data_IF_407782361419
#
_entry.id   IF_407782361419
#
_cell.length_a   1.000
_cell.length_b   1.000
_cell.length_c   1.000
_cell.angle_alpha   90.00
_cell.angle_beta   90.00
_cell.angle_gamma   90.00
#
_symmetry.space_group_name_H-M   'P 1'
#
loop_
_entity.id
_entity.type
_entity.pdbx_description
1 polymer ?
#
# COMPACT_ATOMS: atom_id res chain seq x y z
N UNK A 1 -11.48 16.02 20.11
CA UNK A 1 -12.47 15.31 19.42
C UNK A 1 -12.34 14.11 19.78
N UNK A 2 -13.96 13.13 20.13
CA UNK A 2 -13.51 11.68 20.44
C UNK A 2 -13.15 10.88 19.89
N UNK A 3 -12.57 10.21 20.42
CA UNK A 3 -11.69 8.96 19.26
C UNK A 3 -13.18 8.12 18.79
N UNK A 4 -14.01 7.61 19.46
CA UNK A 4 -15.09 6.74 19.63
C UNK A 4 -15.98 7.67 18.20
N UNK A 5 -16.56 9.02 18.68
CA UNK A 5 -16.67 9.68 16.90
C UNK A 5 -15.81 9.70 15.85
N UNK A 6 -14.68 9.56 16.05
CA UNK A 6 -13.94 9.72 15.07
C UNK A 6 -14.74 8.57 14.12
N UNK A 7 -13.71 7.21 14.90
CA UNK A 7 -14.21 5.67 14.37
C UNK A 7 -15.53 5.66 13.93
N UNK A 8 -16.73 6.00 14.37
CA UNK A 8 -17.58 5.81 14.04
C UNK A 8 -17.81 6.40 12.59
N UNK A 9 -17.38 7.39 12.30
CA UNK A 9 -17.72 8.30 11.00
C UNK A 9 -16.94 8.00 9.66
N UNK A 10 -15.60 7.34 10.42
CA UNK A 10 -14.89 6.30 9.71
C UNK A 10 -15.06 5.04 8.75
N UNK A 11 -15.95 4.63 9.88
CA UNK A 11 -16.37 3.23 9.16
C UNK A 11 -17.65 3.72 8.02
N UNK A 12 -18.52 4.87 8.50
CA UNK A 12 -19.57 4.92 8.05
C UNK A 12 -19.56 5.63 6.75
N UNK A 13 -18.19 6.39 6.69
CA UNK A 13 -18.00 6.64 4.98
C UNK A 13 -17.14 5.46 4.41
N UNK A 14 -16.63 4.44 4.82
CA UNK A 14 -16.30 3.38 3.86
C UNK A 14 -17.86 2.67 3.61
N UNK A 15 -18.39 2.68 4.40
CA UNK A 15 -19.73 1.72 4.13
C UNK A 15 -20.50 2.00 3.23
N UNK A 16 -20.81 3.36 3.47
CA UNK A 16 -21.63 4.34 2.42
C UNK A 16 -21.04 4.43 1.03
N UNK A 17 -19.76 4.46 0.80
CA UNK A 17 -19.06 4.66 -0.60
C UNK A 17 -18.83 3.69 -1.43
N UNK A 18 -19.53 4.21 -2.26
CA UNK A 18 -19.38 2.87 -3.82
C UNK A 18 -18.13 3.40 -4.86
N UNK A 19 -18.05 2.50 -5.28
CA UNK A 19 -16.90 3.06 -6.16
C UNK A 19 -16.98 1.51 -7.35
N UNK A 20 -15.84 2.12 -8.16
CA UNK A 20 -15.95 0.83 -9.52
C UNK A 20 -15.25 -0.79 -9.37
N UNK A 21 -15.88 -1.38 -9.18
CA UNK A 21 -14.82 -2.52 -8.30
C UNK A 21 -13.90 -3.02 -10.07
N UNK A 22 -12.68 -3.74 -10.26
CA UNK A 22 -11.97 -3.89 -10.84
C UNK A 22 -12.51 -5.32 -11.78
N UNK A 23 -12.97 -6.35 -11.06
CA UNK A 23 -13.47 -7.40 -11.19
C UNK A 23 -14.31 -7.21 -12.93
N UNK A 24 -15.66 -6.81 -12.52
CA UNK A 24 -16.76 -6.75 -13.44
C UNK A 24 -17.55 -4.94 -13.70
N UNK A 25 -16.49 -3.99 -13.41
CA UNK A 25 -16.76 -2.50 -13.56
C UNK A 25 -17.81 -2.28 -13.23
N UNK A 26 -18.78 -2.74 -12.22
CA UNK A 26 -19.88 -2.63 -11.45
C UNK A 26 -19.83 -1.60 -10.51
N UNK A 27 -20.45 -0.52 -10.22
CA UNK A 27 -20.58 0.31 -9.13
C UNK A 27 -21.03 -0.41 -8.35
N UNK A 28 -20.33 -0.39 -6.82
CA UNK A 28 -20.53 -1.04 -5.67
C UNK A 28 -19.89 -0.79 -4.34
N UNK A 29 -20.93 -0.80 -3.53
CA UNK A 29 -20.01 -0.46 -1.90
C UNK A 29 -19.15 -1.31 -1.89
N UNK A 30 -17.92 -0.42 -0.66
CA UNK A 30 -16.89 -0.99 -0.65
C UNK A 30 -16.67 -2.44 -0.06
N UNK A 31 -17.30 -2.51 0.90
CA UNK A 31 -17.94 -3.75 1.51
C UNK A 31 -18.63 -4.73 1.20
N UNK A 32 -19.05 -4.63 -0.50
CA UNK A 32 -19.78 -5.40 -1.02
C UNK A 32 -18.95 -6.94 -1.39
N UNK A 33 -17.63 -6.60 -1.26
CA UNK A 33 -16.71 -7.94 -1.55
C UNK A 33 -16.33 -8.57 0.16
N UNK A 34 -16.94 -8.33 0.93
CA UNK A 34 -16.70 -8.82 2.42
C UNK A 34 -18.07 -9.38 3.25
N UNK A 35 -17.96 -10.57 3.74
CA UNK A 35 -18.79 -11.17 4.11
C UNK A 35 -19.37 -9.91 5.56
N UNK A 36 -20.85 -10.28 6.02
CA UNK A 36 -21.48 -9.41 6.81
C UNK A 36 -20.62 -9.36 8.17
N UNK A 37 -20.84 -10.50 8.37
CA UNK A 37 -20.38 -10.92 9.97
C UNK A 37 -18.44 -11.38 9.91
N UNK A 38 -18.16 -11.09 8.63
CA UNK A 38 -16.40 -10.65 8.93
C UNK A 38 -15.92 -9.46 9.64
N UNK A 39 -14.73 -9.34 10.16
CA UNK A 39 -13.66 -8.73 10.31
C UNK A 39 -13.50 -7.70 8.82
N UNK A 40 -13.73 -6.83 8.98
CA UNK A 40 -12.82 -5.88 7.46
C UNK A 40 -11.25 -4.90 7.86
N UNK A 41 -10.54 -5.68 6.82
CA UNK A 41 -9.43 -5.06 6.49
C UNK A 41 -9.51 -4.17 5.50
N UNK A 42 -9.70 -2.44 5.91
CA UNK A 42 -10.07 -1.72 4.36
C UNK A 42 -8.58 -0.94 4.44
N UNK A 43 -8.06 -1.15 2.98
CA UNK A 43 -6.64 -0.57 2.36
C UNK A 43 -7.46 0.64 1.35
N UNK A 44 -6.78 2.10 1.62
CA UNK A 44 -7.40 3.22 0.37
C UNK A 44 -5.71 2.99 0.59
N UNK A 45 -5.84 2.61 -0.68
CA UNK A 45 -4.35 2.90 -0.72
C UNK A 45 -3.70 4.11 -2.26
N UNK A 46 -2.48 4.73 -1.71
CA UNK A 46 -2.52 5.91 -2.98
C UNK A 46 -2.61 5.61 -4.09
N UNK A 47 -2.12 6.09 -5.41
CA UNK A 47 -2.19 6.07 -6.57
C UNK A 47 -1.84 4.45 -6.91
N UNK A 48 -2.23 3.79 -7.45
CA UNK A 48 -1.80 2.27 -7.99
C UNK A 48 -0.70 1.80 -8.43
N UNK A 49 -0.39 3.42 -9.25
CA UNK A 49 1.22 3.14 -9.62
C UNK A 49 2.04 3.63 -8.37
N UNK A 50 2.03 4.15 -7.22
CA UNK A 50 2.95 4.37 -6.24
C UNK A 50 3.57 3.01 -5.66
N UNK A 51 4.18 3.12 -5.48
CA UNK A 51 5.75 1.83 -5.03
C UNK A 51 4.76 1.27 -3.79
N UNK A 52 4.74 2.34 -2.44
CA UNK A 52 3.74 1.45 -1.64
C UNK A 52 2.73 1.00 -2.01
N UNK A 53 2.11 1.10 -2.67
CA UNK A 53 0.68 0.00 -3.20
C UNK A 53 1.20 -0.90 -3.70
N UNK A 54 2.07 -1.23 -4.30
CA UNK A 54 2.98 -2.59 -4.72
C UNK A 54 3.11 -3.60 -3.92
N UNK A 55 4.41 -2.73 -3.04
CA UNK A 55 4.98 -3.33 -1.96
C UNK A 55 3.83 -3.63 -0.98
N UNK A 56 2.81 -2.92 -0.59
CA UNK A 56 1.77 -3.45 1.00
C UNK A 56 1.16 -4.34 -0.03
N UNK A 57 1.03 -4.59 -1.32
CA UNK A 57 0.10 -5.69 -1.77
C UNK A 57 0.68 -6.87 -1.82
N UNK A 58 2.09 -7.07 -2.05
CA UNK A 58 3.11 -8.32 -1.91
C UNK A 58 2.77 -8.66 -0.24
N UNK A 59 2.94 -7.80 0.23
CA UNK A 59 3.05 -8.41 1.67
C UNK A 59 1.81 -8.97 2.41
N UNK A 60 0.22 -8.29 1.88
CA UNK A 60 -0.87 -9.11 1.70
C UNK A 60 -0.68 -10.35 1.61
N UNK A 61 -0.45 -10.54 0.14
CA UNK A 61 -0.23 -11.97 -0.62
C UNK A 61 0.59 -12.70 0.62
N UNK A 62 1.80 -12.02 0.31
CA UNK A 62 2.35 -12.96 1.61
C UNK A 62 1.88 -13.52 2.74
N UNK A 63 1.51 -12.62 3.43
CA UNK A 63 0.26 -13.09 4.51
C UNK A 63 -0.77 -13.26 4.77
N UNK A 64 -1.55 -13.78 3.79
CA UNK A 64 -2.67 -14.12 3.05
C UNK A 64 -3.66 -14.66 4.06
N UNK A 65 -2.70 -16.07 4.35
CA UNK A 65 -3.28 -16.97 5.08
C UNK A 65 -3.19 -16.62 6.91
N UNK A 66 -2.48 -16.08 7.14
CA UNK A 66 -2.46 -15.37 8.55
C UNK A 66 -3.64 -14.57 8.26
N UNK A 67 -3.79 -13.54 7.83
CA UNK A 67 -5.20 -12.73 7.54
C UNK A 67 -6.49 -13.52 7.45
N UNK A 68 -6.30 -14.82 6.93
CA UNK A 68 -7.43 -15.03 6.62
C UNK A 68 -7.82 -16.23 8.03
N UNK A 69 -7.14 -16.87 8.76
CA UNK A 69 -7.08 -17.18 10.06
C UNK A 69 -7.95 -16.58 10.94
N UNK A 70 -7.61 -15.20 11.12
CA UNK A 70 -8.37 -14.29 11.88
C UNK A 70 -9.33 -13.74 11.41
N UNK A 71 -9.92 -14.49 10.38
CA UNK A 71 -11.79 -13.86 10.02
C UNK A 71 -11.56 -12.67 9.20
N UNK A 72 -10.40 -12.12 8.90
CA UNK A 72 -10.56 -10.30 8.22
C UNK A 72 -10.55 -10.75 6.71
N UNK A 73 -11.38 -9.85 6.01
CA UNK A 73 -12.11 -9.76 4.86
C UNK A 73 -11.18 -8.65 4.30
N UNK A 74 -10.75 -8.84 3.22
CA UNK A 74 -9.93 -7.56 2.93
C UNK A 74 -10.93 -6.73 1.64
N UNK A 75 -10.36 -5.65 1.79
CA UNK A 75 -11.20 -4.58 0.94
C UNK A 75 -10.12 -3.38 0.61
N UNK A 76 -9.92 -3.37 -0.76
CA UNK A 76 -8.87 -1.96 -1.50
C UNK A 76 -9.75 -1.19 -2.32
N UNK A 77 -9.11 -0.15 -2.08
CA UNK A 77 -9.92 0.99 -3.01
C UNK A 77 -8.60 2.06 -3.33
N UNK A 78 -7.78 1.90 -4.53
CA UNK A 78 -6.63 3.15 -4.66
C UNK A 78 -7.31 4.52 -6.11
N UNK A 79 -6.27 5.17 -6.03
CA UNK A 79 -6.19 6.20 -6.97
C UNK A 79 -6.20 5.41 -8.66
N UNK A 80 -6.81 5.28 -9.08
CA UNK A 80 -6.87 5.29 -10.96
C UNK A 80 -7.81 4.76 -11.17
N UNK A 81 -7.85 4.45 -12.79
CA UNK A 81 -9.31 3.95 -13.59
C UNK A 81 -9.06 2.43 -13.20
N UNK A 82 -10.13 1.65 -14.26
CA UNK A 82 -10.42 0.27 -13.72
C UNK A 82 -9.27 -0.37 -14.92
N UNK A 83 -7.96 0.23 -15.44
CA UNK A 83 -7.37 -0.50 -16.12
C UNK A 83 -5.87 -0.29 -15.67
N UNK A 84 -5.97 0.59 -14.79
CA UNK A 84 -4.63 0.85 -13.43
C UNK A 84 -5.07 -0.51 -12.38
N UNK A 85 -6.24 -0.76 -12.14
CA UNK A 85 -6.97 -1.50 -11.42
C UNK A 85 -6.42 -2.97 -11.56
N UNK A 86 -6.84 -3.18 -13.11
CA UNK A 86 -6.25 -4.48 -13.74
C UNK A 86 -4.95 -4.89 -13.72
N UNK A 87 -3.94 -3.60 -14.32
CA UNK A 87 -2.81 -4.00 -14.46
C UNK A 87 -2.23 -4.08 -13.01
N UNK A 88 -2.59 -3.57 -12.16
CA UNK A 88 -2.13 -3.55 -10.26
C UNK A 88 -2.42 -5.29 -9.94
N UNK A 89 -3.77 -5.92 -10.20
CA UNK A 89 -3.76 -6.95 -9.79
C UNK A 89 -3.09 -7.88 -10.49
N UNK A 90 -2.87 -7.80 -11.87
CA UNK A 90 -2.40 -8.74 -12.38
C UNK A 90 -0.77 -8.85 -12.15
N UNK A 91 -0.10 -7.67 -12.11
CA UNK A 91 1.47 -8.02 -11.37
C UNK A 91 1.24 -7.76 -10.02
N UNK A 92 0.48 -7.75 -9.18
CA UNK A 92 0.70 -8.11 -7.38
C UNK A 92 -0.06 -9.40 -6.90
N UNK A 93 -0.95 -9.83 -8.00
CA UNK A 93 -1.77 -11.26 -7.40
C UNK A 93 -2.55 -10.92 -6.78
N UNK A 94 -2.97 -9.55 -6.51
CA UNK A 94 -4.02 -8.69 -5.73
C UNK A 94 -5.49 -9.29 -6.36
N UNK A 95 -6.35 -9.32 -5.70
CA UNK A 95 -7.45 -10.22 -6.23
C UNK A 95 -8.87 -9.33 -6.59
N UNK A 96 -9.05 -9.18 -7.74
CA UNK A 96 -10.00 -8.33 -8.89
C UNK A 96 -11.05 -7.52 -7.93
N UNK A 97 -11.71 -9.13 -6.94
CA UNK A 97 -13.20 -8.82 -6.56
C UNK A 97 -13.19 -8.08 -5.11
N UNK A 98 -12.01 -7.87 -4.35
CA UNK A 98 -11.24 -7.06 -3.41
C UNK A 98 -11.00 -5.38 -3.73
N UNK A 99 -10.65 -5.36 -5.07
CA UNK A 99 -10.47 -4.25 -5.79
C UNK A 99 -11.04 -3.13 -6.40
N UNK A 100 -11.07 -1.79 -5.99
CA UNK A 100 -12.05 -1.30 -6.05
C UNK A 100 -10.73 0.04 -6.76
N UNK A 101 -11.68 1.20 -7.72
CA UNK A 101 -10.62 2.58 -8.01
C UNK A 101 -11.71 3.33 -8.14
N UNK A 102 -10.73 4.86 -7.64
CA UNK A 102 -11.18 5.76 -7.08
C UNK A 102 -10.58 7.42 -8.09
N UNK A 103 -10.80 7.35 -9.46
CA UNK A 103 -10.11 7.93 -10.04
C UNK A 103 -9.86 9.73 -10.02
N UNK A 104 -10.50 9.95 -8.66
CA UNK A 104 -10.76 11.23 -8.20
C UNK A 104 -10.33 11.55 -6.67
N UNK A 105 -9.63 10.63 -6.18
CA UNK A 105 -9.32 10.44 -4.74
C UNK A 105 -10.65 11.44 -3.99
N UNK A 106 -11.66 10.99 -4.19
CA UNK A 106 -12.64 11.67 -3.53
C UNK A 106 -12.51 10.96 -1.97
N UNK A 107 -12.66 9.77 -1.81
CA UNK A 107 -12.30 8.81 -0.63
C UNK A 107 -11.31 9.27 0.25
N UNK A 108 -10.04 9.80 -0.10
CA UNK A 108 -8.99 9.90 0.51
C UNK A 108 -9.29 11.84 1.08
N UNK A 109 -10.23 12.62 0.10
CA UNK A 109 -10.49 13.98 1.00
C UNK A 109 -11.71 13.44 2.05
N UNK A 110 -12.44 12.51 1.89
CA UNK A 110 -13.59 12.55 2.74
C UNK A 110 -13.00 11.73 3.95
N UNK A 111 -12.11 11.46 3.69
CA UNK A 111 -11.44 10.79 5.21
C UNK A 111 -10.14 11.87 5.62
N UNK A 112 -9.79 12.57 4.82
CA UNK A 112 -8.73 14.12 5.49
C UNK A 112 -7.40 13.21 5.30
N UNK A 113 -7.26 12.27 4.43
CA UNK A 113 -5.85 11.72 4.46
C UNK A 113 -4.86 12.51 4.05
N UNK A 114 -3.52 12.65 3.94
CA UNK A 114 -2.32 13.38 3.92
C UNK A 114 -1.93 13.04 2.04
N UNK A 115 -2.59 14.35 2.03
CA UNK A 115 -2.27 15.22 0.36
C UNK A 115 -0.62 14.70 -0.26
N UNK A 116 0.19 15.07 1.25
CA UNK A 116 1.64 15.46 0.58
C UNK A 116 1.98 16.68 0.11
N UNK A 117 3.01 16.85 -0.43
CA UNK A 117 3.42 18.36 -0.99
C UNK A 117 2.39 18.51 -2.53
N UNK A 118 1.71 19.42 -2.51
CA UNK A 118 1.18 20.34 -3.26
C UNK A 118 1.05 21.59 -3.88
N UNK A 119 2.45 21.79 -4.30
CA UNK A 119 3.12 23.00 -4.09
C UNK A 119 3.24 23.33 -5.68
N UNK A 120 2.47 24.33 -6.11
CA UNK A 120 2.39 25.14 -7.77
C UNK A 120 3.81 25.61 -7.84
N UNK A 121 4.08 25.57 -8.85
CA UNK A 121 5.71 25.83 -9.34
C UNK A 121 5.85 25.87 -10.46
N UNK A 122 5.93 27.73 -10.27
CA UNK A 122 6.18 28.89 -11.37
C UNK A 122 6.58 28.76 -12.74
N UNK A 123 6.12 28.29 -13.87
CA UNK A 123 6.47 27.72 -15.24
C UNK A 123 6.49 26.44 -15.42
N UNK A 124 5.94 26.06 -14.54
CA UNK A 124 6.01 24.67 -14.81
C UNK A 124 3.68 23.98 -14.43
N UNK A 125 3.42 23.21 -15.21
CA UNK A 125 2.50 22.93 -15.60
C UNK A 125 2.09 21.70 -14.50
N UNK A 126 0.80 21.44 -13.84
CA UNK A 126 0.62 20.78 -13.01
C UNK A 126 1.35 19.13 -12.60
N UNK A 127 0.92 18.49 -13.66
CA UNK A 127 1.57 17.17 -13.76
C UNK A 127 3.42 17.48 -13.18
N UNK A 128 3.73 18.45 -13.87
CA UNK A 128 5.39 18.83 -13.69
C UNK A 128 5.98 19.05 -12.20
N UNK A 129 4.89 19.88 -11.78
CA UNK A 129 4.20 19.88 -10.46
C UNK A 129 4.93 18.91 -9.56
N UNK A 130 4.05 18.34 -9.76
CA UNK A 130 3.51 16.76 -8.94
C UNK A 130 4.60 16.33 -8.99
N UNK A 131 5.45 16.02 -10.41
CA UNK A 131 6.46 15.42 -10.04
C UNK A 131 7.87 15.76 -9.46
N UNK A 132 7.72 17.08 -9.20
CA UNK A 132 8.72 17.77 -8.71
C UNK A 132 8.41 17.57 -6.87
N UNK A 133 7.37 17.64 -6.70
CA UNK A 133 6.92 17.34 -5.41
C UNK A 133 7.07 16.15 -4.86
N UNK A 134 6.80 15.29 -5.90
CA UNK A 134 7.22 13.76 -5.63
C UNK A 134 8.76 13.53 -5.36
N UNK A 135 9.46 14.36 -6.26
CA UNK A 135 10.85 13.98 -6.08
C UNK A 135 11.42 14.40 -4.67
N UNK A 136 10.56 15.69 -3.80
CA UNK A 136 11.16 16.28 -2.93
C UNK A 136 10.40 15.56 -1.39
N UNK A 137 9.46 14.75 -1.95
CA UNK A 137 8.91 13.75 -0.82
C UNK A 137 10.21 12.59 -0.73
N UNK A 138 10.23 11.76 -2.02
CA UNK A 138 11.61 10.86 -1.98
C UNK A 138 12.68 11.77 -1.19
N UNK A 139 13.40 12.34 -1.20
CA UNK A 139 13.74 13.24 -0.51
C UNK A 139 13.80 13.83 0.88
N UNK A 140 12.92 13.13 1.03
CA UNK A 140 12.25 13.47 2.71
C UNK A 140 11.43 14.59 3.41
N UNK A 141 11.15 15.48 2.24
CA UNK A 141 10.85 17.01 2.32
C UNK A 141 9.21 16.44 2.57
N UNK A 142 8.51 16.86 3.69
CA UNK A 142 7.10 16.65 3.80
C UNK A 142 6.39 15.05 3.80
N UNK A 143 7.73 14.45 4.08
CA UNK A 143 7.90 12.90 4.05
C UNK A 143 8.25 12.26 5.27
N UNK A 144 8.19 12.21 6.48
CA UNK A 144 8.75 11.99 7.25
C UNK A 144 9.35 10.22 7.59
N UNK A 145 10.47 9.59 7.57
CA UNK A 145 11.22 8.36 7.73
C UNK A 145 11.13 8.00 6.36
N UNK A 146 10.80 8.88 4.72
CA UNK A 146 11.25 8.38 3.56
C UNK A 146 12.63 7.78 3.77
N UNK A 147 13.75 8.47 4.04
CA UNK A 147 15.36 8.05 3.63
C UNK A 147 15.76 7.36 4.73
N UNK A 148 15.05 6.93 6.01
CA UNK A 148 15.51 5.76 6.50
C UNK A 148 14.83 4.58 6.15
N UNK A 149 13.92 4.31 5.59
CA UNK A 149 13.39 3.30 5.03
C UNK A 149 14.26 3.24 3.84
N UNK A 150 14.15 4.24 2.82
CA UNK A 150 15.59 3.93 1.92
C UNK A 150 16.58 3.65 2.22
N UNK A 151 17.20 3.62 3.04
CA UNK A 151 18.98 2.78 3.55
C UNK A 151 18.44 1.67 4.35
N UNK A 152 17.33 1.44 4.90
CA UNK A 152 16.82 0.37 5.37
C UNK A 152 17.26 -1.07 4.09
N UNK A 153 16.92 -0.39 3.28
CA UNK A 153 16.26 -1.93 1.74
C UNK A 153 17.63 -1.78 1.68
N UNK A 154 18.87 -1.03 1.88
CA UNK A 154 20.12 -1.12 0.94
C UNK A 154 21.44 -1.89 2.15
N UNK A 155 20.21 -1.28 3.33
CA UNK A 155 21.85 -1.87 4.54
C UNK A 155 21.19 -3.40 5.54
N UNK A 156 20.18 -3.99 5.10
CA UNK A 156 19.34 -4.60 5.42
C UNK A 156 18.95 -4.43 6.38
N UNK A 157 17.93 -5.79 7.23
CA UNK A 157 17.51 -5.17 8.49
C UNK A 157 17.16 -6.91 9.38
N UNK A 158 17.73 -6.84 10.46
CA UNK A 158 17.97 -7.76 10.78
C UNK A 158 16.79 -8.05 12.10
N UNK A 159 16.01 -7.22 12.34
CA UNK A 159 14.47 -7.41 12.49
C UNK A 159 13.25 -7.54 11.82
N UNK A 160 13.53 -7.60 10.26
CA UNK A 160 12.44 -7.94 9.49
C UNK A 160 12.67 -9.68 8.88
N UNK A 161 11.49 -9.70 8.16
CA UNK A 161 11.74 -11.43 7.88
C UNK A 161 12.53 -11.45 6.61
N UNK A 162 13.35 -12.35 5.79
CA UNK A 162 14.00 -12.65 4.68
C UNK A 162 12.62 -12.56 3.63
N UNK A 163 12.78 -11.76 3.11
CA UNK A 163 12.00 -11.00 1.85
C UNK A 163 12.09 -11.92 0.61
N UNK A 164 13.18 -12.72 0.37
CA UNK A 164 13.31 -13.37 -1.22
C UNK A 164 14.27 -14.91 -0.67
N UNK A 165 13.21 -15.52 -0.90
CA UNK A 165 13.45 -17.02 -0.46
C UNK A 165 14.88 -17.69 -1.09
N UNK A 166 16.00 -18.74 -0.72
CA UNK A 166 17.08 -18.68 -1.71
C UNK A 166 17.12 -19.37 -2.80
N UNK A 167 16.32 -20.05 -3.30
CA UNK A 167 15.58 -20.30 -4.33
C UNK A 167 14.96 -19.61 -5.59
N UNK A 168 14.27 -19.00 -4.75
CA UNK A 168 13.51 -17.69 -5.65
C UNK A 168 14.23 -17.02 -6.76
N UNK A 169 13.45 -17.06 -7.84
CA UNK A 169 14.29 -16.05 -8.68
C UNK A 169 13.44 -14.59 -9.19
N UNK A 170 14.18 -13.84 -8.70
CA UNK A 170 13.65 -12.52 -9.10
C UNK A 170 14.50 -11.56 -10.01
N UNK A 171 13.44 -10.72 -11.19
CA UNK A 171 13.88 -10.61 -12.26
C UNK A 171 13.50 -8.53 -12.25
N UNK A 172 14.41 -7.63 -11.65
CA UNK A 172 14.58 -6.57 -11.70
C UNK A 172 15.62 -5.70 -12.79
N UNK A 173 14.68 -5.53 -14.23
CA UNK A 173 15.60 -5.09 -15.40
C UNK A 173 16.23 -3.57 -14.30
N UNK A 174 17.37 -2.91 -14.76
CA UNK A 174 18.69 -3.16 -15.61
C UNK A 174 19.47 -4.73 -15.02
N UNK A 175 19.26 -4.94 -13.77
CA UNK A 175 19.89 -6.32 -13.03
C UNK A 175 19.43 -7.67 -13.96
N UNK A 176 20.26 -8.27 -13.93
CA UNK A 176 20.13 -9.98 -14.50
C UNK A 176 19.27 -10.71 -13.70
N UNK A 177 18.39 -11.50 -13.55
CA UNK A 177 18.10 -12.68 -13.01
C UNK A 177 18.68 -13.17 -11.55
N UNK A 178 18.07 -12.50 -10.35
CA UNK A 178 19.06 -12.91 -9.03
C UNK A 178 18.35 -14.11 -8.68
N UNK A 179 18.83 -15.15 -8.10
CA UNK A 179 18.62 -16.19 -7.10
C UNK A 179 18.56 -15.25 -5.29
N UNK A 180 17.49 -15.87 -4.76
CA UNK A 180 18.02 -15.12 -3.38
C UNK A 180 19.13 -15.49 -2.83
N UNK A 181 19.51 -16.98 -3.19
CA UNK A 181 21.03 -17.65 -2.59
C UNK A 181 22.05 -16.31 -2.75
N UNK A 182 21.49 -15.67 -3.73
CA UNK A 182 22.69 -14.23 -4.06
C UNK A 182 23.15 -12.82 -3.15
N UNK A 183 21.83 -13.03 -2.05
CA UNK A 183 22.03 -11.87 -1.14
C UNK A 183 22.36 -12.67 0.18
N UNK A 184 22.81 -14.00 0.39
CA UNK A 184 23.39 -14.63 1.23
C UNK A 184 25.38 -14.09 1.22
N UNK A 185 25.57 -13.44 0.23
CA UNK A 185 27.00 -12.67 0.30
C UNK A 185 27.10 -11.43 0.96
N UNK A 186 25.59 -10.88 1.33
CA UNK A 186 25.94 -9.53 1.84
C UNK A 186 25.34 -9.51 3.22
N UNK A 187 24.81 -11.13 4.06
CA UNK A 187 24.20 -11.18 4.91
C UNK A 187 23.63 -12.62 5.29
N UNK A 188 23.53 -13.33 6.41
CA UNK A 188 23.16 -14.26 6.38
C UNK A 188 21.22 -14.84 6.02
N UNK A 189 20.86 -16.26 6.65
CA UNK A 189 19.63 -16.44 6.32
C UNK A 189 18.54 -15.93 7.27
N UNK A 190 17.26 -16.18 7.51
CA UNK A 190 16.04 -15.39 8.89
C UNK A 190 15.77 -14.35 8.36
N UNK A 191 16.67 -13.41 7.89
CA UNK A 191 16.12 -11.87 8.27
C UNK A 191 16.57 -11.24 6.58
N UNK A 192 15.88 -9.97 6.42
CA UNK A 192 16.08 -9.30 5.13
C UNK A 192 17.83 -8.77 4.84
N UNK A 193 17.97 -9.64 4.35
CA UNK A 193 19.65 -9.22 3.94
C UNK A 193 19.62 -7.75 2.98
N UNK A 194 20.86 -7.24 3.22
CA UNK A 194 21.56 -6.40 2.15
C UNK A 194 20.75 -6.09 0.44
N UNK A 195 20.18 -5.37 0.05
CA UNK A 195 19.76 -5.20 -1.57
C UNK A 195 18.90 -5.84 -1.54
N UNK A 196 18.10 -6.73 -0.79
CA UNK A 196 16.84 -7.60 -0.61
C UNK A 196 15.62 -7.17 -1.23
N UNK A 197 15.64 -5.86 -0.04
CA UNK A 197 14.13 -4.91 -0.18
C UNK A 197 14.49 -3.79 -1.20
N UNK A 198 15.50 -3.27 -1.69
CA UNK A 198 15.93 -2.62 -2.81
C UNK A 198 15.29 -3.35 -3.90
N UNK A 199 16.14 -4.29 -4.56
CA UNK A 199 15.84 -5.07 -5.44
C UNK A 199 14.18 -5.42 -5.90
N UNK A 200 13.67 -5.97 -4.60
CA UNK A 200 11.78 -5.55 -4.75
C UNK A 200 11.23 -4.40 -5.35
N UNK A 201 11.48 -2.94 -4.55
CA UNK A 201 11.53 -2.28 -5.06
C UNK A 201 11.93 -1.50 -6.38
N UNK A 202 12.76 -2.02 -7.35
CA UNK A 202 13.16 -1.73 -8.49
C UNK A 202 12.75 -2.35 -8.88
N UNK A 203 12.47 -3.75 -9.00
CA UNK A 203 11.19 -4.65 -9.50
C UNK A 203 9.73 -4.08 -9.72
N UNK A 204 9.36 -3.53 -8.60
CA UNK A 204 7.77 -2.81 -8.56
C UNK A 204 8.35 -1.30 -9.70
N UNK A 205 9.33 -0.86 -9.18
CA UNK A 205 9.96 0.71 -10.08
C UNK A 205 9.65 0.03 -11.78
N UNK A 206 10.34 -0.78 -12.47
CA UNK A 206 10.35 -1.29 -13.29
C UNK A 206 9.27 -1.49 -14.04
N UNK A 207 8.16 -2.26 -13.01
CA UNK A 207 6.85 -2.51 -13.62
C UNK A 207 5.85 -0.81 -13.86
N UNK A 208 6.10 -0.21 -12.68
CA UNK A 208 5.56 0.99 -12.84
C UNK A 208 5.76 1.72 -14.58
N UNK A 209 7.34 2.09 -14.21
CA UNK A 209 7.83 2.80 -15.69
C UNK A 209 7.40 2.12 -16.80
N UNK A 210 7.58 1.17 -16.72
CA UNK A 210 7.41 0.00 -18.13
C UNK A 210 5.66 0.51 -18.51
N UNK A 211 5.06 0.74 -17.50
CA UNK A 211 3.53 0.74 -17.57
C UNK A 211 2.93 2.24 -17.33
N UNK A 212 3.75 3.33 -17.02
CA UNK A 212 3.25 4.63 -16.16
C UNK A 212 1.95 5.28 -16.69
N UNK A 213 2.06 5.34 -18.13
CA UNK A 213 0.39 5.87 -18.73
C UNK A 213 -0.80 5.10 -18.01
N UNK A 214 -0.58 3.72 -17.43
CA UNK A 214 -1.39 2.78 -17.20
C UNK A 214 -1.79 3.13 -15.39
N UNK A 215 -0.81 2.73 -14.99
CA UNK A 215 -0.28 3.07 -13.52
C UNK A 215 -1.38 4.47 -13.06
N UNK A 216 -0.08 5.52 -13.74
CA UNK A 216 -0.78 6.89 -13.67
C UNK A 216 -1.78 7.87 -14.36
N UNK A 217 -2.90 7.41 -14.44
CA UNK A 217 -3.71 8.07 -15.46
C UNK A 217 -3.51 9.72 -15.22
N UNK A 218 -3.53 10.30 -13.99
CA UNK A 218 -3.72 11.46 -13.67
C UNK A 218 -2.02 11.63 -12.75
N UNK A 219 -1.45 12.25 -12.73
CA UNK A 219 -0.46 12.72 -11.84
C UNK A 219 -0.43 13.60 -10.88
N UNK A 220 -1.61 14.47 -10.75
CA UNK A 220 -2.08 15.21 -9.67
C UNK A 220 -1.84 15.07 -8.42
N UNK A 221 -2.56 13.34 -8.60
CA UNK A 221 -2.12 12.62 -7.45
C UNK A 221 -1.28 11.69 -6.91
N UNK A 222 -0.18 12.18 -7.42
CA UNK A 222 1.31 11.57 -7.23
C UNK A 222 1.99 11.73 -5.92
N UNK A 223 1.28 12.48 -4.42
CA UNK A 223 1.52 13.24 -3.43
C UNK A 223 0.84 12.37 -2.62
N UNK A 224 -0.26 11.95 -3.19
CA UNK A 224 -1.78 11.29 -2.03
C UNK A 224 -1.48 9.98 -1.37
N UNK A 225 -1.23 10.52 -0.16
CA UNK A 225 -0.80 9.24 0.71
C UNK A 225 -2.47 8.50 0.68
N UNK A 226 -2.18 7.37 1.70
CA UNK A 226 -2.98 6.35 1.45
C UNK A 226 -3.48 6.09 3.17
N UNK A 227 -4.00 5.11 3.85
CA UNK A 227 -4.37 4.50 5.12
C UNK A 227 -4.93 2.39 5.44
N UNK A 228 -4.84 2.56 6.18
CA UNK A 228 -5.02 1.17 6.63
C UNK A 228 -5.64 1.51 7.69
N UNK A 229 -7.33 1.10 7.67
CA UNK A 229 -8.02 0.50 8.52
C UNK A 229 -8.61 -0.87 9.11
N UNK A 230 -8.55 -1.17 10.43
CA UNK A 230 -9.16 -2.37 10.50
C UNK A 230 -10.94 -2.28 11.70
N UNK A 231 -11.49 -3.07 11.43
CA UNK A 231 -12.72 -3.05 11.83
C UNK A 231 -13.54 -4.16 12.34
N UNK A 232 -13.82 -4.29 13.51
CA UNK A 232 -14.98 -5.81 14.01
C UNK A 232 -15.98 -5.94 13.27
N UNK A 233 -17.10 -6.93 13.34
CA UNK A 233 -18.13 -6.91 12.52
C UNK A 233 -18.84 -5.89 13.24
N UNK A 234 -19.30 -5.32 13.81
CA UNK A 234 -19.96 -4.54 14.43
C UNK A 234 -19.56 -3.05 14.26
N UNK A 235 -18.14 -2.82 13.87
CA UNK A 235 -17.66 -2.14 12.88
C UNK A 235 -16.91 -0.81 13.50
N UNK A 236 -16.99 -1.43 14.87
CA UNK A 236 -15.69 -0.57 15.73
C UNK A 236 -14.38 -0.28 15.29
N UNK A 237 -13.86 0.40 15.67
CA UNK A 237 -12.35 -0.05 14.97
C UNK A 237 -11.24 -0.18 15.77
N UNK A 238 -10.66 -1.18 15.37
CA UNK A 238 -9.63 -1.83 15.79
C UNK A 238 -8.20 -1.35 15.47
N UNK A 239 -7.72 -0.81 14.34
CA UNK A 239 -6.72 -0.38 13.96
C UNK A 239 -6.99 0.82 12.80
N UNK A 240 -5.98 1.82 12.84
CA UNK A 240 -6.11 3.23 12.40
C UNK A 240 -4.41 3.29 11.98
N UNK A 241 -4.03 3.28 10.76
CA UNK A 241 -3.05 3.86 10.49
C UNK A 241 -3.26 4.36 9.51
N UNK A 242 -2.33 6.05 8.92
CA UNK A 242 -2.65 6.80 8.55
C UNK A 242 -1.49 6.91 7.81
N UNK A 243 -1.27 7.29 6.41
CA UNK A 243 0.37 7.50 6.16
C UNK A 243 0.44 8.67 5.57
N UNK A 244 1.99 9.41 6.02
CA UNK A 244 2.24 10.36 6.18
C UNK A 244 3.70 11.17 5.05
N UNK A 245 4.22 9.30 4.85
CA UNK A 245 4.90 9.87 3.64
C UNK A 245 5.40 9.11 2.59
N UNK A 246 6.14 8.92 1.84
CA UNK A 246 6.51 7.84 0.96
C UNK A 246 7.29 6.57 1.94
N UNK A 247 6.92 5.28 1.31
CA UNK A 247 7.54 4.28 2.19
C UNK A 247 7.29 4.30 3.63
N UNK A 248 5.65 5.09 4.16
CA UNK A 248 5.14 5.11 5.00
C UNK A 248 3.65 4.24 5.35
N UNK A 249 3.48 3.33 4.95
CA UNK A 249 1.88 2.61 4.57
C UNK A 249 1.85 1.68 5.97
N UNK A 250 2.85 1.39 7.21
CA UNK A 250 2.60 0.84 8.32
C UNK A 250 3.37 1.41 9.25
N UNK A 251 3.15 1.35 10.69
CA UNK A 251 3.44 1.85 12.04
C UNK A 251 4.88 1.45 11.71
N UNK A 252 5.24 -0.14 11.49
CA UNK A 252 6.41 -1.09 11.53
C UNK A 252 6.87 -1.62 10.55
N UNK A 253 7.43 -0.73 9.47
CA UNK A 253 7.78 -1.12 8.20
C UNK A 253 8.80 -2.32 8.12
N UNK A 254 9.54 -2.44 9.29
CA UNK A 254 10.22 -4.13 8.71
C UNK A 254 9.13 -5.30 9.39
N UNK A 255 7.91 -4.86 9.90
CA UNK A 255 6.58 -5.91 9.63
C UNK A 255 5.52 -4.92 9.28
N UNK A 256 5.13 -5.06 8.21
CA UNK A 256 4.06 -4.06 8.14
C UNK A 256 2.50 -4.40 8.37
N UNK A 257 2.10 -5.65 8.46
CA UNK A 257 1.27 -6.49 9.39
C UNK A 257 1.32 -7.01 10.27
N UNK A 258 2.37 -6.31 11.39
CA UNK A 258 2.82 -6.67 12.80
C UNK A 258 1.27 -5.94 13.63
N UNK A 259 0.80 -5.61 13.28
CA UNK A 259 -0.81 -4.77 13.63
C UNK A 259 -1.45 -5.95 13.75
N UNK A 260 -1.37 -6.73 13.00
CA UNK A 260 -2.43 -8.51 12.82
C UNK A 260 -2.31 -9.24 14.44
N UNK A 261 -1.15 -9.10 14.90
CA UNK A 261 -0.45 -9.86 16.51
C UNK A 261 -1.51 -8.90 17.17
N UNK A 262 -1.41 -7.60 17.28
CA UNK A 262 -2.12 -6.45 18.05
C UNK A 262 -3.81 -6.61 18.65
N UNK A 263 -4.42 -7.74 17.44
CA UNK A 263 -5.32 -8.04 17.04
C UNK A 263 -6.08 -8.87 17.71
N UNK A 264 -5.28 -10.15 17.95
CA UNK A 264 -4.87 -11.39 18.73
C UNK A 264 -5.66 -10.69 20.13
N UNK A 265 -4.47 -10.00 20.52
CA UNK A 265 -5.10 -9.55 22.59
C UNK A 265 -5.47 -8.87 23.09
N UNK A 266 -6.50 -7.66 21.77
CA UNK A 266 -7.97 -6.83 21.62
C UNK A 266 -9.03 -8.09 21.57
N UNK A 267 -8.55 -9.62 21.36
CA UNK A 267 -10.24 -10.84 20.91
C UNK A 267 -10.12 -11.40 22.29
N UNK A 268 -9.23 -11.49 22.78
CA UNK A 268 -9.12 -12.27 24.67
C UNK A 268 -9.20 -11.70 25.83
N UNK A 269 -9.38 -10.15 25.74
CA UNK A 269 -9.73 -9.30 26.72
C UNK A 269 -11.33 -9.03 26.63
#
# INVERSE_FOLDING_TARGET
MNPAKLSSDVYAILNQTERQRVSDGAIAPLFSSCPPSSRKLALVLPQLGDFDSLEYAWWLNRESEAIAERGLSICAVGIGDRQSGKQFCEFTGFPTEQMFVDPAAELHRQLGLYEGITWAIPGLSPGQSAWVNLMLMCAGIGSPGTLAEVLRGYTGDRQAPQLIADDEVVKAAPLPPLRGSFFQWAGGRGFQRPFELATLRLRNMVEVLGHWKTYVPDAQYMTQRGATFVFDADGDMLYDHRDRGILGFANNMSRPLSFLKTLDTRIAA
#
